data_IF_638831473451
#
_entry.id   IF_638831473451
#
_cell.length_a   1.000
_cell.length_b   1.000
_cell.length_c   1.000
_cell.angle_alpha   90.00
_cell.angle_beta   90.00
_cell.angle_gamma   90.00
#
_symmetry.space_group_name_H-M   'P 1'
#
loop_
_entity.id
_entity.type
_entity.pdbx_description
1 polymer ?
#
# COMPACT_ATOMS: atom_id res chain seq x y z
N UNK A 1 -21.52 -13.44 -6.43
CA UNK A 1 -21.33 -13.05 -7.26
C UNK A 1 -20.30 -12.59 -8.12
N UNK A 2 -19.27 -12.95 -9.08
CA UNK A 2 -18.00 -13.38 -9.59
C UNK A 2 -18.08 -12.05 -9.95
N UNK A 3 -17.29 -10.90 -9.53
CA UNK A 3 -17.28 -9.57 -10.37
C UNK A 3 -16.10 -9.96 -11.45
N UNK A 4 -16.28 -10.03 -12.66
CA UNK A 4 -15.92 -9.79 -13.81
C UNK A 4 -15.73 -8.31 -14.63
N UNK A 5 -14.38 -7.68 -14.07
CA UNK A 5 -14.20 -6.52 -14.73
C UNK A 5 -14.09 -6.16 -16.26
N UNK A 6 -15.20 -5.26 -16.82
CA UNK A 6 -15.55 -5.43 -18.23
C UNK A 6 -14.79 -4.27 -19.19
N UNK A 7 -13.52 -3.53 -18.14
CA UNK A 7 -13.04 -2.87 -19.08
C UNK A 7 -11.39 -2.40 -17.97
N UNK A 8 -10.51 -2.67 -18.51
CA UNK A 8 -9.09 -2.27 -17.87
C UNK A 8 -8.41 -0.94 -18.40
N UNK A 9 -8.63 0.01 -17.90
CA UNK A 9 -8.22 1.48 -18.00
C UNK A 9 -7.01 1.97 -17.94
N UNK A 10 -5.40 0.91 -17.93
CA UNK A 10 -4.53 1.19 -18.06
C UNK A 10 -4.24 1.49 -16.57
N UNK A 11 -4.72 1.47 -15.37
CA UNK A 11 -4.54 1.46 -14.21
C UNK A 11 -3.47 0.30 -13.24
N UNK A 12 -3.17 0.77 -12.45
CA UNK A 12 -1.78 0.37 -11.61
C UNK A 12 -2.37 -1.15 -10.82
N UNK A 13 -1.27 -1.91 -10.61
CA UNK A 13 -1.59 -3.43 -10.20
C UNK A 13 -1.16 -3.87 -9.06
N UNK A 14 -0.11 -2.97 -8.42
CA UNK A 14 0.01 -3.64 -7.03
C UNK A 14 -1.03 -2.80 -6.38
N UNK A 15 -1.77 -3.48 -5.29
CA UNK A 15 -2.66 -2.98 -4.47
C UNK A 15 -1.60 -3.51 -3.50
N UNK A 16 -1.44 -2.78 -2.28
CA UNK A 16 -0.81 -3.33 -0.68
C UNK A 16 -1.56 -3.14 0.26
N UNK A 17 -3.12 -3.00 -0.18
CA UNK A 17 -4.01 -2.99 0.97
C UNK A 17 -4.19 -5.06 0.94
N UNK A 18 -4.11 -5.23 2.39
CA UNK A 18 -4.58 -6.72 3.20
C UNK A 18 -2.78 -7.47 3.03
N UNK A 19 -1.94 -6.85 2.61
CA UNK A 19 -0.49 -7.45 2.84
C UNK A 19 -0.51 -7.40 3.98
N UNK A 20 -0.22 -9.48 4.68
CA UNK A 20 -0.14 -9.75 5.70
C UNK A 20 1.16 -9.87 5.68
N UNK A 21 1.17 -10.18 7.57
CA UNK A 21 2.68 -10.48 8.33
C UNK A 21 2.57 -11.97 8.30
N UNK A 22 2.76 -12.54 7.29
CA UNK A 22 2.80 -14.11 7.11
C UNK A 22 3.50 -14.62 8.16
N UNK A 23 4.51 -14.32 8.39
CA UNK A 23 5.69 -15.14 9.56
C UNK A 23 5.71 -14.70 11.07
N UNK A 24 5.59 -15.40 11.88
CA UNK A 24 5.89 -15.21 13.28
C UNK A 24 4.32 -15.34 13.65
N UNK A 25 4.75 -16.24 15.15
CA UNK A 25 3.69 -16.41 15.82
C UNK A 25 2.88 -15.97 17.01
N UNK A 26 3.65 -14.88 17.18
CA UNK A 26 3.30 -13.70 18.62
C UNK A 26 2.63 -12.36 18.34
N UNK A 27 3.48 -11.43 19.18
CA UNK A 27 2.82 -9.93 19.14
C UNK A 27 2.87 -9.00 17.80
N UNK A 28 4.39 -9.71 17.35
CA UNK A 28 4.75 -9.30 16.07
C UNK A 28 4.64 -10.20 14.68
N UNK A 29 3.90 -10.02 13.86
CA UNK A 29 4.24 -10.66 12.22
C UNK A 29 5.55 -10.15 11.64
N UNK A 30 5.85 -10.34 10.83
CA UNK A 30 6.61 -10.22 9.83
C UNK A 30 6.28 -11.13 8.75
N UNK A 31 7.09 -10.19 7.30
CA UNK A 31 6.94 -10.44 5.98
C UNK A 31 7.87 -10.34 5.14
N UNK A 32 8.83 -10.91 4.18
CA UNK A 32 9.58 -10.46 3.30
C UNK A 32 9.57 -10.04 1.94
N UNK A 33 9.47 -9.13 1.59
CA UNK A 33 9.47 -8.31 0.17
C UNK A 33 10.27 -8.52 -0.43
N UNK A 34 9.82 -9.44 -1.83
CA UNK A 34 11.42 -9.41 -2.82
C UNK A 34 11.14 -7.85 -3.34
N UNK A 35 12.26 -7.06 -3.83
CA UNK A 35 12.48 -5.41 -4.18
C UNK A 35 12.78 -5.69 -5.74
N UNK A 36 12.39 -4.42 -6.33
CA UNK A 36 12.91 -4.80 -7.82
C UNK A 36 14.64 -4.76 -8.59
N UNK A 37 15.12 -4.57 -7.12
CA UNK A 37 16.97 -4.57 -7.48
C UNK A 37 17.07 -6.04 -6.90
N UNK A 38 16.59 -7.43 -6.39
CA UNK A 38 16.53 -8.45 -6.10
C UNK A 38 16.61 -8.59 -4.48
N UNK A 39 17.28 -7.31 -3.73
CA UNK A 39 17.01 -7.51 -3.02
C UNK A 39 16.22 -8.10 -1.55
N UNK A 40 15.74 -8.77 -0.99
CA UNK A 40 14.90 -8.94 0.12
C UNK A 40 14.59 -8.35 1.17
N UNK A 41 13.95 -7.40 1.26
CA UNK A 41 13.47 -6.10 2.68
C UNK A 41 12.60 -7.07 3.72
N UNK A 42 12.45 -6.84 5.05
CA UNK A 42 11.78 -7.62 5.69
C UNK A 42 10.86 -5.86 6.55
N UNK A 43 9.26 -6.22 6.24
CA UNK A 43 8.97 -5.68 7.21
C UNK A 43 7.60 -6.16 8.38
N UNK A 44 7.73 -5.61 9.40
CA UNK A 44 7.16 -5.85 10.78
C UNK A 44 5.66 -5.40 10.61
N UNK A 45 5.06 -5.87 11.30
CA UNK A 45 3.66 -5.40 11.85
C UNK A 45 4.19 -5.12 13.53
N UNK A 46 4.06 -3.66 13.71
CA UNK A 46 3.66 -3.04 14.87
C UNK A 46 2.53 -3.13 15.64
N UNK A 47 1.19 -2.41 15.39
CA UNK A 47 0.37 -2.76 16.01
C UNK A 47 -0.67 -4.10 16.06
N UNK A 48 -0.56 -5.21 15.74
CA UNK A 48 -0.64 -6.61 15.98
C UNK A 48 -1.55 -6.42 15.45
N UNK A 49 -2.76 -5.69 14.15
CA UNK A 49 -3.39 -5.99 13.37
C UNK A 49 -3.35 -7.08 12.10
N UNK A 50 -1.97 -7.74 11.87
CA UNK A 50 -1.25 -8.41 10.96
C UNK A 50 -1.76 -7.70 9.39
N UNK A 51 -1.88 -6.29 9.34
CA UNK A 51 -1.94 -5.86 8.18
C UNK A 51 -0.90 -4.62 7.74
N UNK A 52 -0.08 -4.59 6.87
CA UNK A 52 1.04 -3.70 6.94
C UNK A 52 0.44 -2.47 6.39
N UNK A 53 0.10 -1.65 7.33
CA UNK A 53 -0.30 -0.30 6.82
C UNK A 53 0.76 0.69 6.09
N UNK A 54 0.60 1.33 5.02
CA UNK A 54 1.79 1.96 4.34
C UNK A 54 0.86 4.10 4.38
N UNK A 55 0.19 3.54 5.35
CA UNK A 55 -0.15 5.33 6.73
C UNK A 55 -0.99 5.84 5.69
N UNK A 56 -2.37 4.74 5.25
CA UNK A 56 -3.86 5.64 5.40
C UNK A 56 -4.00 5.55 6.91
N UNK A 57 -4.54 6.96 7.13
CA UNK A 57 -5.16 7.52 8.11
C UNK A 57 -6.30 6.64 8.78
N UNK A 58 -6.48 6.28 9.78
CA UNK A 58 -7.72 6.04 10.73
C UNK A 58 -8.29 5.99 12.04
N UNK A 59 -9.53 6.03 12.01
CA UNK A 59 -9.48 6.78 13.25
C UNK A 59 -9.73 6.09 14.47
N UNK A 60 -9.85 6.35 15.72
CA UNK A 60 -9.78 6.09 16.76
C UNK A 60 -10.58 6.00 17.39
N UNK A 61 -11.21 4.84 18.38
CA UNK A 61 -11.98 4.50 19.24
C UNK A 61 -13.29 4.42 18.05
N UNK A 62 -12.94 3.55 17.15
CA UNK A 62 -14.02 3.10 16.48
C UNK A 62 -14.14 1.63 16.84
N UNK A 63 -15.66 0.89 16.36
CA UNK A 63 -16.11 -0.18 16.72
C UNK A 63 -14.96 -1.33 16.07
N UNK A 64 -14.95 -2.89 16.83
CA UNK A 64 -14.40 -3.57 16.04
C UNK A 64 -15.33 -4.15 14.46
N UNK A 65 -16.45 -4.19 14.23
CA UNK A 65 -17.13 -4.34 12.63
C UNK A 65 -16.52 -2.76 11.99
N UNK A 66 -16.26 -1.67 12.19
CA UNK A 66 -15.70 -0.62 11.60
C UNK A 66 -14.37 -1.21 11.38
N UNK A 67 -13.44 -1.17 12.06
CA UNK A 67 -11.85 -1.92 11.85
C UNK A 67 -11.74 -2.95 11.05
N UNK A 68 -12.95 -4.25 11.02
CA UNK A 68 -12.68 -5.20 9.99
C UNK A 68 -13.36 -4.39 8.75
N UNK A 69 -14.20 -3.45 8.42
CA UNK A 69 -14.27 -3.38 7.10
C UNK A 69 -13.17 -2.37 6.43
N UNK A 70 -12.14 -1.80 7.52
CA UNK A 70 -11.38 -0.74 6.91
C UNK A 70 -9.75 -1.75 6.50
N UNK A 71 -9.78 -2.36 7.34
CA UNK A 71 -8.65 -3.34 7.51
C UNK A 71 -7.91 -3.19 8.12
N UNK A 72 -7.70 -1.92 8.96
CA UNK A 72 -5.92 -1.98 9.85
C UNK A 72 -6.87 -1.40 10.77
N UNK A 73 -5.77 -1.23 11.78
CA UNK A 73 -6.12 -0.70 13.77
C UNK A 73 -5.90 0.52 13.94
N UNK A 74 -4.82 0.99 13.34
CA UNK A 74 -4.62 2.35 13.63
C UNK A 74 -3.91 2.60 12.02
N UNK A 75 -3.46 4.59 12.78
CA UNK A 75 -2.49 5.01 11.19
C UNK A 75 -0.63 4.44 11.52
N UNK A 76 -0.68 4.05 12.23
CA UNK A 76 0.54 3.20 12.00
C UNK A 76 1.23 2.75 10.97
N UNK A 77 2.83 3.28 10.30
CA UNK A 77 2.70 3.46 9.23
C UNK A 77 4.07 2.26 9.55
N UNK A 78 3.74 0.84 8.33
CA UNK A 78 4.93 -0.10 8.61
C UNK A 78 5.32 -0.40 7.34
N UNK A 79 4.75 0.10 5.91
CA UNK A 79 5.18 -0.08 4.81
C UNK A 79 5.91 1.41 4.32
N UNK A 80 6.75 2.32 4.59
CA UNK A 80 7.28 3.22 4.36
C UNK A 80 7.80 3.56 3.25
N UNK A 81 6.92 5.39 2.81
CA UNK A 81 6.71 5.42 1.10
C UNK A 81 8.07 5.57 0.51
N UNK A 82 9.69 6.07 1.98
CA UNK A 82 11.07 6.15 1.42
C UNK A 82 11.23 4.19 1.03
N UNK A 83 10.36 3.35 1.53
CA UNK A 83 11.19 1.88 1.29
C UNK A 83 10.56 1.11 -0.20
N UNK A 84 9.19 1.45 0.02
CA UNK A 84 8.27 1.19 -1.01
C UNK A 84 7.20 2.13 -2.14
N UNK A 85 7.66 2.70 -3.09
CA UNK A 85 7.05 3.56 -3.39
C UNK A 85 5.74 2.69 -4.29
N UNK A 86 4.53 2.72 -4.31
CA UNK A 86 3.46 2.01 -4.94
C UNK A 86 2.58 3.17 -5.87
N UNK A 87 2.76 4.53 -6.35
CA UNK A 87 2.76 5.60 -6.63
C UNK A 87 2.94 5.60 -8.19
N UNK A 88 1.96 6.94 -9.10
CA UNK A 88 2.30 6.41 -10.34
C UNK A 88 3.28 8.09 -10.23
N UNK A 89 4.13 8.31 -11.45
CA UNK A 89 5.12 8.73 -12.24
C UNK A 89 4.06 9.56 -12.94
N UNK A 90 3.18 10.84 -12.99
CA UNK A 90 2.41 11.30 -14.37
C UNK A 90 3.54 12.35 -14.70
N UNK A 91 3.99 11.76 -16.16
CA UNK A 91 4.89 11.96 -16.74
C UNK A 91 3.82 13.14 -17.96
N UNK A 92 3.80 14.32 -17.88
CA UNK A 92 3.36 15.34 -19.11
C UNK A 92 4.56 15.00 -20.56
N UNK A 93 4.20 14.37 -21.06
CA UNK A 93 5.03 14.49 -22.44
C UNK A 93 4.69 15.51 -23.84
N UNK A 94 4.72 17.07 -23.24
CA UNK A 94 4.44 18.07 -23.83
C UNK A 94 5.50 18.35 -24.94
N UNK A 95 5.54 18.41 -26.22
CA UNK A 95 6.17 19.14 -27.05
C UNK A 95 5.97 20.63 -26.92
N UNK A 96 7.21 20.90 -25.97
CA UNK A 96 7.06 22.33 -26.24
C UNK A 96 7.57 23.05 -27.68
N UNK A 97 6.54 23.80 -28.09
CA UNK A 97 6.77 24.39 -29.28
C UNK A 97 7.10 25.85 -28.89
N UNK A 98 8.52 26.15 -30.19
CA UNK A 98 8.70 27.93 -29.67
C UNK A 98 8.22 29.12 -29.25
N UNK A 99 6.51 29.15 -29.20
CA UNK A 99 5.81 30.02 -29.09
C UNK A 99 5.41 29.98 -27.92
N UNK A 100 5.53 28.84 -26.95
CA UNK A 100 4.48 29.26 -25.48
C UNK A 100 5.63 29.44 -24.39
N UNK A 101 6.38 30.69 -24.72
CA UNK A 101 7.08 31.27 -23.50
C UNK A 101 6.43 32.90 -23.20
N UNK A 102 5.44 32.60 -22.32
CA UNK A 102 5.01 33.80 -21.43
C UNK A 102 5.41 33.70 -19.91
#
# INVERSE_FOLDING_TARGET
AQIIPTAANGTFLQDTRDWYAAHGGGKNGSVNILMADGSVKQFTDLNNDKFLNPGFPVATGLTESDYAEIGYRDGTIELPPTEIFNGIFLQNFQKHHKFEAN
#
